data_IF_317915788008
#
_entry.id   IF_317915788008
#
_cell.length_a   1.000
_cell.length_b   1.000
_cell.length_c   1.000
_cell.angle_alpha   90.00
_cell.angle_beta   90.00
_cell.angle_gamma   90.00
#
_symmetry.space_group_name_H-M   'P 1'
#
loop_
_entity.id
_entity.type
_entity.pdbx_description
1 polymer ?
#
# COMPACT_ATOMS: atom_id res chain seq x y z
N UNK A 1 -16.13 2.59 -4.00
CA UNK A 1 -14.77 1.51 -4.68
C UNK A 1 -14.22 3.03 -5.71
N UNK A 2 -12.89 3.51 -5.45
CA UNK A 2 -12.28 4.63 -6.20
C UNK A 2 -11.50 3.50 -7.16
N UNK A 3 -11.62 3.73 -8.92
CA UNK A 3 -11.07 3.70 -10.00
C UNK A 3 -9.36 4.31 -9.92
N UNK A 4 -8.53 3.48 -10.26
CA UNK A 4 -7.50 4.33 -10.08
C UNK A 4 -6.45 4.16 -11.64
N UNK A 5 -7.42 4.07 -12.77
CA UNK A 5 -7.28 4.01 -14.25
C UNK A 5 -6.34 5.32 -14.56
N UNK A 6 -7.16 6.41 -13.83
CA UNK A 6 -6.23 7.53 -14.58
C UNK A 6 -5.18 7.73 -13.96
N UNK A 7 -5.02 7.46 -12.64
CA UNK A 7 -3.51 7.75 -12.07
C UNK A 7 -2.74 7.09 -12.55
N UNK A 8 -2.61 5.49 -13.33
CA UNK A 8 -1.42 4.42 -13.88
C UNK A 8 -1.75 5.22 -15.13
N UNK A 9 -2.65 5.59 -16.02
CA UNK A 9 -2.29 6.26 -17.87
C UNK A 9 -1.77 8.07 -17.27
N UNK A 10 -1.76 8.78 -16.41
CA UNK A 10 -0.80 9.74 -16.05
C UNK A 10 1.07 9.49 -15.88
N UNK A 11 1.18 8.16 -15.39
CA UNK A 11 2.25 7.28 -15.20
C UNK A 11 2.88 6.88 -16.02
N UNK A 12 1.98 6.22 -16.85
CA UNK A 12 2.48 5.55 -18.33
C UNK A 12 2.90 6.88 -19.13
N UNK A 13 2.05 7.69 -19.19
CA UNK A 13 2.55 9.05 -20.30
C UNK A 13 3.59 9.47 -19.80
N UNK A 14 4.06 9.68 -18.58
CA UNK A 14 5.28 10.37 -18.13
C UNK A 14 6.78 9.35 -18.26
N UNK A 15 6.27 8.10 -18.51
CA UNK A 15 6.86 6.88 -19.03
C UNK A 15 7.55 6.09 -17.66
N UNK A 16 6.55 6.41 -16.68
CA UNK A 16 6.73 5.84 -14.75
C UNK A 16 6.26 4.32 -15.25
N UNK A 17 6.96 3.15 -14.96
CA UNK A 17 6.46 1.99 -14.84
C UNK A 17 6.68 1.73 -13.31
N UNK A 18 5.76 1.30 -12.82
CA UNK A 18 5.70 0.74 -11.19
C UNK A 18 6.43 -0.60 -11.43
N UNK A 19 7.23 -1.15 -10.83
CA UNK A 19 7.74 -2.10 -10.75
C UNK A 19 6.39 -3.57 -10.16
N UNK A 20 5.58 -2.98 -9.66
CA UNK A 20 4.61 -4.12 -9.17
C UNK A 20 3.30 -3.30 -8.48
N UNK A 21 2.40 -3.77 -8.46
CA UNK A 21 0.60 -3.04 -8.47
C UNK A 21 0.08 -3.95 -7.33
N UNK A 22 -0.47 -3.13 -6.10
CA UNK A 22 -1.43 -3.87 -5.16
C UNK A 22 -2.51 -3.10 -4.73
N UNK A 23 -3.81 -3.98 -5.30
CA UNK A 23 -5.40 -3.18 -5.40
C UNK A 23 -5.25 -3.84 -3.94
N UNK A 24 -5.65 -2.81 -2.93
CA UNK A 24 -5.96 -3.13 -1.44
C UNK A 24 -7.77 -3.86 -1.36
N UNK A 25 -8.13 -4.87 -1.33
CA UNK A 25 -9.02 -5.23 -1.37
C UNK A 25 -9.65 -6.41 -0.13
N UNK A 26 -10.57 -7.83 -0.16
CA UNK A 26 -10.08 -8.14 1.19
C UNK A 26 -8.70 -9.02 1.14
N UNK A 27 -8.51 -8.89 2.93
CA UNK A 27 -7.23 -9.95 2.53
C UNK A 27 -6.19 -8.68 3.08
N UNK A 28 -6.38 -7.34 2.84
CA UNK A 28 -6.06 -6.16 3.27
C UNK A 28 -4.62 -5.78 2.84
N UNK A 29 -3.76 -5.20 3.87
CA UNK A 29 -2.21 -5.41 3.19
C UNK A 29 -1.80 -6.72 3.29
N UNK A 30 -1.55 -7.12 4.69
CA UNK A 30 -0.86 -8.90 4.67
C UNK A 30 -1.19 -9.33 3.47
N UNK A 31 -2.45 -9.65 2.51
CA UNK A 31 -2.43 -10.91 1.90
C UNK A 31 -2.30 -10.42 0.29
N UNK A 32 -2.79 -8.69 -0.01
CA UNK A 32 -2.32 -8.29 -1.31
C UNK A 32 -0.54 -7.57 -1.08
N UNK A 33 -0.29 -6.89 -0.67
CA UNK A 33 0.66 -6.69 -1.21
C UNK A 33 1.86 -8.17 -1.29
N UNK A 34 2.16 -9.27 -0.25
CA UNK A 34 2.95 -10.30 -0.91
C UNK A 34 2.39 -10.94 -2.39
N UNK A 35 1.24 -10.75 -3.02
CA UNK A 35 1.06 -11.72 -4.40
C UNK A 35 2.17 -10.51 -5.70
N UNK A 36 2.39 -9.61 -5.40
CA UNK A 36 2.86 -8.61 -6.43
C UNK A 36 4.76 -8.95 -5.95
N UNK A 37 5.38 -9.24 -4.74
CA UNK A 37 5.95 -9.52 -4.65
C UNK A 37 7.25 -10.54 -4.83
N UNK A 38 8.57 -11.02 -5.47
CA UNK A 38 9.58 -11.84 -5.57
C UNK A 38 9.21 -12.65 -3.47
N UNK A 39 9.75 -14.26 -3.75
CA UNK A 39 9.86 -14.71 -2.72
C UNK A 39 11.06 -14.32 -1.72
N UNK A 40 11.91 -13.74 -2.45
CA UNK A 40 12.72 -13.33 -1.65
C UNK A 40 13.30 -11.70 -0.67
N UNK A 41 11.26 -11.08 -1.69
CA UNK A 41 11.38 -9.85 -1.06
C UNK A 41 10.34 -9.79 0.10
N UNK A 42 10.34 -9.10 1.11
CA UNK A 42 8.67 -8.29 1.97
C UNK A 42 9.03 -7.11 1.57
N UNK A 43 7.86 -6.35 2.71
CA UNK A 43 7.73 -4.93 3.03
C UNK A 43 7.54 -4.99 4.19
N UNK A 44 7.57 -3.75 4.26
CA UNK A 44 8.06 -3.54 5.62
C UNK A 44 7.09 -1.60 5.54
N UNK A 45 6.30 -1.72 6.23
CA UNK A 45 4.91 -0.83 6.26
C UNK A 45 5.36 0.19 7.27
N UNK A 46 5.41 1.47 7.01
CA UNK A 46 5.25 2.63 8.40
C UNK A 46 3.77 2.96 8.50
N UNK A 47 3.39 2.50 9.36
CA UNK A 47 1.75 3.03 9.48
C UNK A 47 1.65 4.62 10.19
N UNK A 48 2.93 4.85 10.36
CA UNK A 48 2.82 6.69 10.54
C UNK A 48 2.62 8.02 9.56
N UNK A 49 2.65 7.20 8.50
CA UNK A 49 3.17 8.07 7.20
C UNK A 49 1.97 8.10 6.90
N UNK A 50 0.90 8.28 7.19
CA UNK A 50 -0.89 8.13 6.94
C UNK A 50 -1.66 8.43 7.82
N UNK A 51 -2.59 9.32 7.79
CA UNK A 51 -3.74 9.35 9.05
C UNK A 51 -5.06 8.12 8.47
N UNK A 52 -5.31 7.74 9.39
CA UNK A 52 -6.10 6.44 8.99
C UNK A 52 -7.48 7.14 8.89
N UNK A 53 -8.79 7.29 7.65
CA UNK A 53 -9.53 7.66 8.39
C UNK A 53 -10.25 7.39 9.37
N UNK A 54 -10.88 8.84 10.22
CA UNK A 54 -11.64 7.85 11.33
C UNK A 54 -12.51 6.99 11.15
N UNK A 55 -13.69 6.79 10.10
CA UNK A 55 -14.56 5.47 9.91
C UNK A 55 -13.70 4.05 10.21
N UNK A 56 -12.47 4.36 9.58
CA UNK A 56 -11.77 2.81 10.15
C UNK A 56 -11.64 2.57 11.54
N UNK A 57 -11.24 3.85 11.91
CA UNK A 57 -10.58 3.93 13.77
C UNK A 57 -12.22 3.76 14.36
N UNK A 58 -13.10 3.84 13.56
CA UNK A 58 -14.54 3.49 14.47
C UNK A 58 -14.58 2.18 13.93
N UNK A 59 -14.51 1.14 13.30
CA UNK A 59 -14.99 -0.06 12.77
C UNK A 59 -13.86 -0.98 13.47
N UNK A 60 -12.60 -0.58 13.83
CA UNK A 60 -11.79 -1.15 14.07
C UNK A 60 -11.61 -1.01 16.21
N UNK A 61 -12.15 -0.07 16.38
CA UNK A 61 -12.97 0.08 17.92
C UNK A 61 -14.22 -0.71 18.09
N UNK A 62 -15.83 -0.63 17.22
CA UNK A 62 -16.90 -1.25 17.45
C UNK A 62 -16.15 -3.00 17.40
N UNK A 63 -15.31 -3.28 16.12
CA UNK A 63 -15.36 -4.73 16.28
C UNK A 63 -14.12 -5.30 17.50
N UNK A 64 -13.61 -4.44 18.24
CA UNK A 64 -12.28 -4.85 19.20
C UNK A 64 -11.37 -5.55 18.06
N UNK A 65 -10.74 -4.64 17.06
CA UNK A 65 -9.68 -5.79 16.27
C UNK A 65 -8.50 -5.14 16.59
N UNK A 66 -7.56 -6.37 16.78
CA UNK A 66 -5.64 -6.17 17.25
C UNK A 66 -5.83 -5.61 15.97
N UNK A 67 -4.33 -4.87 15.86
CA UNK A 67 -3.99 -3.83 14.89
C UNK A 67 -3.46 -4.33 13.33
N UNK A 68 -2.99 -6.01 13.58
CA UNK A 68 -2.20 -6.95 12.49
C UNK A 68 -3.77 -7.29 12.09
N UNK A 69 -4.81 -7.70 12.77
CA UNK A 69 -6.29 -8.00 12.08
C UNK A 69 -6.74 -7.13 11.07
N UNK A 70 -7.06 -5.62 11.80
CA UNK A 70 -7.33 -4.59 11.23
C UNK A 70 -6.65 -4.36 9.94
N UNK A 71 -5.40 -4.40 9.67
CA UNK A 71 -5.18 -4.68 8.54
C UNK A 71 -5.10 -5.64 7.44
N UNK A 72 -5.20 -6.59 7.74
CA UNK A 72 -5.84 -7.93 7.34
C UNK A 72 -7.17 -7.66 6.69
N UNK A 73 -8.17 -7.26 7.86
CA UNK A 73 -9.40 -7.13 6.84
C UNK A 73 -10.00 -5.89 6.27
N UNK A 74 -9.21 -4.73 6.84
CA UNK A 74 -9.51 -3.42 5.74
C UNK A 74 -8.28 -2.86 4.49
N UNK A 75 -8.29 -1.72 4.23
CA UNK A 75 -7.84 -1.05 3.52
C UNK A 75 -6.84 0.03 4.19
N UNK A 76 -7.52 0.23 5.33
CA UNK A 76 -7.07 1.33 6.45
C UNK A 76 -6.38 3.00 6.02
N UNK A 77 -7.51 2.83 4.96
CA UNK A 77 -7.49 4.17 3.60
C UNK A 77 -6.32 4.25 2.69
N UNK A 78 -5.72 2.92 2.59
CA UNK A 78 -4.96 2.73 1.40
C UNK A 78 -5.60 2.05 0.16
N UNK A 79 -6.09 2.46 -0.77
CA UNK A 79 -6.47 1.73 -1.71
C UNK A 79 -5.83 0.76 -2.67
N UNK A 80 -4.75 1.60 -2.98
CA UNK A 80 -3.83 0.85 -3.99
C UNK A 80 -2.39 0.96 -3.21
N UNK A 81 -1.24 -0.03 -3.46
CA UNK A 81 0.19 0.35 -3.34
C UNK A 81 0.74 -0.35 -4.59
N UNK A 82 1.72 1.06 -4.76
CA UNK A 82 2.76 0.99 -5.77
C UNK A 82 3.96 0.68 -5.17
N UNK A 83 4.83 -0.71 -6.41
CA UNK A 83 6.34 -0.39 -5.88
C UNK A 83 6.83 -0.01 -7.15
N UNK A 84 7.91 1.13 -6.73
CA UNK A 84 8.65 1.83 -7.65
C UNK A 84 10.09 1.79 -7.25
N UNK A 85 10.94 2.63 -8.16
CA UNK A 85 11.80 2.32 -7.64
C UNK A 85 12.54 3.38 -6.75
N UNK A 86 13.33 3.65 -6.19
CA UNK A 86 13.56 5.22 -4.97
C UNK A 86 13.68 6.36 -5.97
N UNK A 87 14.74 6.16 -6.79
CA UNK A 87 14.92 7.09 -7.50
C UNK A 87 13.90 7.67 -8.14
N UNK A 88 12.82 7.39 -8.59
CA UNK A 88 11.32 7.85 -9.28
C UNK A 88 10.34 8.16 -8.27
N UNK A 89 10.73 8.05 -6.93
CA UNK A 89 9.72 8.09 -6.11
C UNK A 89 8.84 9.82 -6.17
N UNK A 90 9.99 10.74 -5.86
CA UNK A 90 9.53 12.10 -6.24
C UNK A 90 8.77 12.09 -7.58
N UNK A 91 9.13 11.52 -8.90
CA UNK A 91 8.44 11.67 -9.72
C UNK A 91 7.42 11.74 -10.41
N UNK A 92 6.57 10.20 -9.42
CA UNK A 92 5.63 9.65 -9.16
C UNK A 92 4.96 10.68 -8.25
N UNK A 93 5.29 10.80 -6.68
CA UNK A 93 4.37 11.52 -6.17
C UNK A 93 4.04 13.11 -6.56
N UNK A 94 5.20 13.63 -7.30
CA UNK A 94 4.78 14.39 -8.27
C UNK A 94 3.36 14.89 -9.16
N UNK A 95 3.23 13.51 -9.74
CA UNK A 95 2.04 12.94 -11.04
C UNK A 95 0.87 12.69 -10.00
N UNK A 96 1.47 12.21 -8.84
CA UNK A 96 0.11 11.53 -8.07
C UNK A 96 -0.66 12.15 -7.22
N UNK A 97 -1.62 13.12 -7.24
CA UNK A 97 -2.25 13.98 -5.73
C UNK A 97 -2.55 12.66 -4.86
N UNK A 98 -2.43 12.91 -3.58
CA UNK A 98 -2.58 12.27 -2.02
C UNK A 98 -1.36 11.41 -2.50
N UNK A 99 -0.89 10.52 -3.02
CA UNK A 99 0.11 9.37 -2.77
C UNK A 99 0.66 10.19 -2.39
N UNK A 100 2.13 9.09 -1.39
CA UNK A 100 2.84 9.25 -0.17
C UNK A 100 3.93 7.90 -0.31
N UNK A 101 4.82 7.95 0.00
CA UNK A 101 5.51 6.68 0.65
C UNK A 101 5.09 6.58 2.05
N UNK A 102 5.31 4.73 1.78
CA UNK A 102 4.12 4.17 3.10
C UNK A 102 5.03 3.31 3.78
N UNK A 103 6.49 2.86 3.12
CA UNK A 103 7.53 2.06 3.13
C UNK A 103 8.74 1.78 2.16
N UNK A 104 9.05 1.06 2.35
CA UNK A 104 10.03 -0.10 1.70
C UNK A 104 10.12 -1.55 1.78
N UNK A 105 11.18 -1.77 0.30
CA UNK A 105 11.22 -3.21 0.09
C UNK A 105 12.25 -3.95 1.20
N UNK A 106 12.11 -5.13 1.93
CA UNK A 106 13.12 -5.66 2.49
C UNK A 106 13.62 -6.93 2.36
N UNK A 107 14.63 -7.41 2.54
CA UNK A 107 14.76 -8.78 2.62
C UNK A 107 13.18 -9.46 3.18
N UNK A 108 13.09 -10.62 2.59
CA UNK A 108 11.98 -11.46 2.95
C UNK A 108 12.25 -11.79 4.10
N UNK A 109 11.47 -12.50 5.52
CA UNK A 109 11.60 -13.23 6.57
C UNK A 109 10.25 -13.89 6.70
N UNK A 110 9.99 -14.68 8.56
CA UNK A 110 8.57 -15.43 8.59
C UNK A 110 7.63 -14.59 7.70
N UNK A 111 7.72 -13.31 7.97
CA UNK A 111 6.33 -12.81 8.04
C UNK A 111 6.65 -11.97 6.56
N UNK A 112 5.80 -11.68 5.63
CA UNK A 112 6.47 -11.32 4.43
C UNK A 112 5.86 -9.82 3.86
N UNK A 113 5.11 -9.19 5.22
CA UNK A 113 4.88 -7.95 5.74
C UNK A 113 4.66 -7.43 7.56
N UNK A 114 5.69 -6.57 7.84
CA UNK A 114 6.01 -5.82 8.85
C UNK A 114 5.21 -4.87 8.47
N UNK A 115 4.14 -4.25 9.28
CA UNK A 115 3.37 -3.33 9.97
C UNK A 115 3.70 -2.31 11.38
#
# INVERSE_FOLDING_TARGET
>A
HRCYVPEMDRLRAAGLTPKGLAHITGGGFLDNIPRILPDHLGAKIDRASWTVPPLFRLLVELGDLAPPEAYRVFNMGMGMVLVVDARQAEDVLGLLAGARVIGELIPAGEERVKL
#
